data_IF_065514721662
#
_entry.id   IF_065514721662
#
_cell.length_a   1.000
_cell.length_b   1.000
_cell.length_c   1.000
_cell.angle_alpha   90.00
_cell.angle_beta   90.00
_cell.angle_gamma   90.00
#
_symmetry.space_group_name_H-M   'P 1'
#
loop_
_entity.id
_entity.type
_entity.pdbx_description
1 polymer ?
#
# COMPACT_ATOMS: atom_id res chain seq x y z
N UNK A 1 4.13 9.66 47.46
CA UNK A 1 2.84 10.16 46.77
C UNK A 1 3.71 10.66 45.37
N UNK A 2 4.62 9.48 44.77
CA UNK A 2 4.67 9.63 43.30
C UNK A 2 4.54 8.50 42.39
N UNK A 3 4.44 7.54 42.42
CA UNK A 3 3.93 5.98 42.07
C UNK A 3 2.36 6.38 41.34
N UNK A 4 1.49 7.05 41.64
CA UNK A 4 0.45 7.17 41.08
C UNK A 4 0.10 7.78 40.08
N UNK A 5 1.11 8.98 39.69
CA UNK A 5 0.72 9.62 38.63
C UNK A 5 1.80 9.63 37.44
N UNK A 6 2.44 8.17 37.25
CA UNK A 6 2.94 7.62 36.10
C UNK A 6 2.13 6.73 35.87
N UNK A 7 1.39 6.12 36.34
CA UNK A 7 0.00 4.90 35.89
C UNK A 7 -0.56 5.60 35.00
N UNK A 8 -1.32 7.16 35.86
CA UNK A 8 -2.47 7.40 34.57
C UNK A 8 -1.85 7.96 33.37
N UNK A 9 -0.40 8.33 33.07
CA UNK A 9 0.10 8.70 32.11
C UNK A 9 0.31 7.34 30.66
N UNK A 10 0.25 6.25 31.43
CA UNK A 10 0.52 5.40 30.89
C UNK A 10 -1.11 4.87 29.87
N UNK A 11 -2.02 5.16 30.63
CA UNK A 11 -3.14 4.94 29.99
C UNK A 11 -4.21 6.04 29.43
N UNK A 12 -3.46 7.04 29.35
CA UNK A 12 -4.00 8.11 27.91
C UNK A 12 -3.47 8.15 26.89
N UNK A 13 -2.75 7.31 26.48
CA UNK A 13 -2.32 7.43 24.70
C UNK A 13 -2.78 5.77 23.86
N UNK A 14 -4.30 5.44 24.24
CA UNK A 14 -5.04 4.67 23.44
C UNK A 14 -6.41 5.36 23.21
N UNK A 15 -6.52 6.50 22.52
CA UNK A 15 -6.91 6.97 21.20
C UNK A 15 -6.41 5.47 19.87
N UNK A 16 -6.43 4.58 20.00
CA UNK A 16 -6.21 3.42 18.98
C UNK A 16 -7.34 3.95 18.47
N UNK A 17 -7.38 4.16 17.30
CA UNK A 17 -8.53 4.04 15.95
C UNK A 17 -8.07 2.57 15.41
N UNK A 18 -9.31 1.79 16.62
CA UNK A 18 -9.13 0.21 16.53
C UNK A 18 -9.80 -0.30 15.31
N UNK A 19 -9.39 -0.03 14.06
CA UNK A 19 -10.12 -1.51 13.14
C UNK A 19 -10.00 -2.58 14.01
N UNK A 20 -11.40 -3.40 13.21
CA UNK A 20 -11.62 -4.51 14.36
C UNK A 20 -11.18 -5.55 13.30
N UNK A 21 -10.62 -6.78 13.58
CA UNK A 21 -10.49 -7.92 13.39
C UNK A 21 -11.27 -8.69 13.31
N UNK A 22 -12.24 -8.56 12.29
CA UNK A 22 -13.85 -8.95 12.14
C UNK A 22 -13.34 -10.76 11.16
N UNK A 23 -12.03 -10.63 10.27
CA UNK A 23 -11.87 -11.75 9.40
C UNK A 23 -11.91 -11.51 8.24
N UNK A 24 -11.81 -12.35 7.50
CA UNK A 24 -11.37 -12.53 6.14
C UNK A 24 -12.42 -12.52 5.05
N UNK A 25 -13.48 -12.66 5.61
CA UNK A 25 -14.96 -12.76 5.17
C UNK A 25 -15.57 -11.45 5.44
N UNK A 26 -15.05 -10.01 6.52
CA UNK A 26 -15.80 -9.19 6.87
C UNK A 26 -16.55 -8.87 5.45
N UNK A 27 -15.81 -8.33 4.46
CA UNK A 27 -16.65 -7.93 3.31
C UNK A 27 -17.49 -8.75 2.80
N UNK A 28 -18.75 -9.95 3.28
CA UNK A 28 -19.70 -10.43 3.15
C UNK A 28 -20.71 -10.44 3.64
N UNK A 29 -21.98 -10.46 2.64
CA UNK A 29 -23.42 -10.36 3.09
C UNK A 29 -24.06 -12.02 3.06
N UNK A 30 -24.04 -12.56 4.16
CA UNK A 30 -24.13 -14.13 4.05
C UNK A 30 -23.46 -14.79 3.35
N UNK A 31 -22.43 -14.74 3.32
CA UNK A 31 -21.09 -15.47 2.47
C UNK A 31 -20.77 -14.51 1.27
N UNK A 32 -21.48 -14.09 1.01
CA UNK A 32 -21.49 -13.86 -0.72
C UNK A 32 -20.64 -12.18 -0.35
N UNK A 33 -19.55 -12.33 -1.25
CA UNK A 33 -18.79 -11.21 -1.46
C UNK A 33 -19.07 -9.69 -1.41
N UNK A 34 -19.21 -8.93 -0.95
CA UNK A 34 -20.22 -7.74 -1.13
C UNK A 34 -19.70 -6.89 -2.69
N UNK A 35 -20.76 -6.80 -3.37
CA UNK A 35 -20.75 -6.10 -4.78
C UNK A 35 -20.40 -4.85 -4.47
N UNK A 36 -19.51 -4.20 -5.24
CA UNK A 36 -19.36 -2.98 -5.36
C UNK A 36 -20.38 -2.15 -5.85
N UNK A 37 -21.35 -2.48 -5.95
CA UNK A 37 -22.70 -1.61 -6.48
C UNK A 37 -23.32 -2.16 -5.52
N UNK A 38 -23.48 -3.14 -3.91
CA UNK A 38 -24.56 -3.04 -3.54
C UNK A 38 -23.85 -2.38 -2.05
N UNK A 39 -23.79 -1.50 -2.18
CA UNK A 39 -23.77 -0.13 -1.38
C UNK A 39 -24.80 -0.34 -0.51
N UNK A 40 -26.31 -1.32 0.39
CA UNK A 40 -26.46 -1.64 1.62
C UNK A 40 -26.20 -1.68 3.05
N UNK A 41 -26.82 -1.10 3.51
CA UNK A 41 -25.96 -0.27 5.34
C UNK A 41 -25.79 -2.14 5.87
N UNK A 42 -25.50 -3.15 5.35
CA UNK A 42 -25.25 -4.89 5.19
C UNK A 42 -23.92 -4.76 5.35
N UNK A 43 -23.13 -3.99 4.15
CA UNK A 43 -21.73 -4.77 4.08
C UNK A 43 -21.13 -3.71 4.89
N UNK A 44 -20.04 -4.28 5.81
CA UNK A 44 -19.12 -4.14 6.81
C UNK A 44 -17.59 -4.15 6.29
N UNK A 45 -16.69 -3.79 5.85
CA UNK A 45 -15.78 -4.27 5.37
C UNK A 45 -14.54 -4.25 6.59
N UNK A 46 -13.86 -4.86 6.81
CA UNK A 46 -12.79 -4.88 7.66
C UNK A 46 -11.32 -4.28 7.03
N UNK A 47 -11.14 -3.39 6.87
CA UNK A 47 -9.66 -2.81 5.98
C UNK A 47 -9.15 -2.27 7.21
N UNK A 48 -8.85 -3.15 8.39
CA UNK A 48 -7.60 -2.78 8.97
C UNK A 48 -6.66 -3.60 8.52
N UNK A 49 -5.08 -2.61 8.48
CA UNK A 49 -4.25 -3.21 7.83
C UNK A 49 -3.53 -4.32 8.48
N UNK A 50 -3.38 -3.82 9.78
CA UNK A 50 -2.84 -5.57 10.49
C UNK A 50 -3.32 -6.53 10.78
N UNK A 51 -4.81 -6.66 10.33
CA UNK A 51 -5.91 -7.77 10.47
C UNK A 51 -5.98 -8.56 9.13
N UNK A 52 -5.61 -8.15 8.17
CA UNK A 52 -6.00 -8.12 6.49
C UNK A 52 -4.76 -8.44 5.71
N UNK A 53 -4.92 -10.10 4.77
CA UNK A 53 -3.99 -9.65 3.54
C UNK A 53 -3.76 -9.18 2.57
N UNK A 54 -2.84 -8.87 2.46
CA UNK A 54 -2.89 -8.07 0.58
C UNK A 54 -3.62 -8.41 -0.25
N UNK A 55 -4.00 -9.99 -0.87
CA UNK A 55 -4.78 -10.17 -1.81
C UNK A 55 -6.55 -9.61 -0.86
N UNK A 56 -6.65 -9.94 0.29
CA UNK A 56 -8.14 -9.42 0.50
C UNK A 56 -7.70 -8.35 0.49
N UNK A 57 -7.09 -6.72 0.74
CA UNK A 57 -7.17 -5.90 -0.33
C UNK A 57 -7.47 -5.25 -0.82
N UNK A 58 -6.57 -6.12 -2.37
CA UNK A 58 -7.21 -6.12 -3.13
C UNK A 58 -8.40 -6.94 -4.25
N UNK A 59 -8.76 -7.65 -3.42
CA UNK A 59 -10.03 -8.40 -3.67
C UNK A 59 -11.52 -7.62 -3.13
N UNK A 60 -11.10 -6.80 -2.16
CA UNK A 60 -12.49 -6.13 -0.94
C UNK A 60 -12.13 -4.51 -2.05
N UNK A 61 -13.73 -4.01 -1.79
CA UNK A 61 -13.65 -2.82 -1.89
C UNK A 61 -13.81 -1.86 -0.72
N UNK A 62 -12.90 -2.26 -0.20
CA UNK A 62 -11.88 -1.28 1.04
C UNK A 62 -12.32 0.34 0.50
N UNK A 63 -12.74 1.22 0.94
CA UNK A 63 -13.45 2.09 -0.09
C UNK A 63 -12.29 2.83 -0.27
N UNK A 64 -11.91 3.32 -1.41
CA UNK A 64 -10.85 4.07 -2.06
C UNK A 64 -11.19 5.16 -0.97
N UNK A 65 -11.38 6.04 -0.34
CA UNK A 65 -11.25 6.79 0.45
C UNK A 65 -10.26 6.63 1.95
N UNK A 66 -10.14 5.48 2.37
CA UNK A 66 -8.70 4.95 3.01
C UNK A 66 -7.01 5.11 2.36
N UNK A 67 -7.49 5.09 0.89
CA UNK A 67 -6.14 4.98 0.28
C UNK A 67 -5.85 6.18 0.28
N UNK A 68 -4.85 6.70 0.64
CA UNK A 68 -3.60 8.07 0.52
C UNK A 68 -3.21 8.09 -1.15
N UNK A 69 -3.96 8.69 -1.87
CA UNK A 69 -3.72 8.57 -3.22
C UNK A 69 -2.20 9.76 -4.09
N UNK A 70 -1.45 10.55 -2.56
CA UNK A 70 -1.13 11.23 -3.17
C UNK A 70 0.45 10.90 -2.75
N UNK A 71 1.07 9.32 -2.95
CA UNK A 71 2.16 9.27 -2.86
C UNK A 71 2.30 8.54 -3.90
N UNK A 72 3.45 8.31 -4.77
CA UNK A 72 3.87 7.80 -5.98
C UNK A 72 5.09 7.47 -5.85
N UNK A 73 5.84 7.61 -7.26
CA UNK A 73 7.27 7.25 -7.62
C UNK A 73 7.51 8.95 -7.64
N UNK A 74 8.94 9.04 -7.63
CA UNK A 74 9.56 10.36 -7.19
C UNK A 74 9.90 10.97 -9.03
N UNK A 75 9.62 10.21 -9.86
CA UNK A 75 9.04 10.80 -11.11
C UNK A 75 8.02 11.52 -11.60
N UNK A 76 7.80 12.90 -12.16
CA UNK A 76 7.02 13.22 -12.59
C UNK A 76 6.00 12.89 -13.91
N UNK A 77 6.39 11.36 -14.21
CA UNK A 77 5.85 10.62 -14.90
C UNK A 77 5.23 9.25 -14.75
N UNK A 78 4.42 9.04 -14.94
CA UNK A 78 3.11 7.69 -14.39
C UNK A 78 3.36 6.71 -15.30
N UNK A 79 3.93 6.59 -16.83
CA UNK A 79 4.04 6.07 -17.44
C UNK A 79 6.17 5.91 -17.68
N UNK A 80 6.52 4.68 -16.88
CA UNK A 80 8.00 4.26 -16.86
C UNK A 80 7.70 3.75 -18.55
N UNK A 81 9.20 4.50 -19.14
CA UNK A 81 9.43 3.44 -20.44
C UNK A 81 11.22 3.45 -20.10
N UNK A 82 11.11 1.97 -20.23
CA UNK A 82 12.54 1.51 -20.10
C UNK A 82 13.10 0.72 -21.20
N UNK A 83 14.52 0.54 -22.16
CA UNK A 83 14.80 -0.06 -22.64
C UNK A 83 15.74 -1.51 -22.20
N UNK A 84 15.33 -2.64 -22.62
CA UNK A 84 15.97 -3.86 -21.98
C UNK A 84 17.18 -3.75 -21.72
N UNK A 85 17.54 -4.16 -21.14
CA UNK A 85 19.83 -4.02 -20.84
C UNK A 85 19.91 -3.11 -20.69
N UNK A 86 19.55 -1.77 -20.58
CA UNK A 86 20.18 -0.53 -20.98
C UNK A 86 19.95 0.34 -19.87
N UNK A 87 18.52 0.16 -19.30
CA UNK A 87 17.58 1.41 -18.42
C UNK A 87 17.76 0.99 -17.24
N UNK A 88 18.84 1.47 -16.07
CA UNK A 88 18.44 1.23 -15.01
C UNK A 88 17.23 2.10 -14.17
N UNK A 89 16.45 1.33 -13.97
CA UNK A 89 15.77 2.34 -13.07
C UNK A 89 15.78 2.40 -11.75
N UNK A 90 15.67 3.61 -11.41
CA UNK A 90 15.45 4.01 -9.73
C UNK A 90 14.76 5.33 -9.44
N UNK A 91 13.72 4.62 -8.88
CA UNK A 91 12.74 5.78 -8.09
C UNK A 91 13.03 5.66 -7.26
N UNK A 92 12.77 6.37 -6.23
CA UNK A 92 12.19 6.30 -4.77
C UNK A 92 10.77 6.60 -4.69
N UNK A 93 10.00 5.97 -3.70
CA UNK A 93 8.58 6.28 -3.46
C UNK A 93 8.45 7.49 -2.19
N UNK A 94 7.64 8.41 -2.83
CA UNK A 94 7.76 9.88 -1.68
C UNK A 94 6.18 10.07 -1.85
N UNK A 95 6.00 10.68 -1.12
CA UNK A 95 4.94 11.50 -0.68
C UNK A 95 4.62 12.90 -1.89
N UNK A 96 3.72 12.80 -2.43
CA UNK A 96 3.84 14.21 -3.79
C UNK A 96 3.31 15.42 -3.00
N UNK A 97 2.96 15.64 -1.86
CA UNK A 97 2.52 16.70 -1.41
C UNK A 97 3.74 17.47 -0.92
N UNK A 98 4.06 16.66 0.59
CA UNK A 98 4.90 17.16 1.00
C UNK A 98 6.67 16.87 0.50
N UNK A 99 6.53 15.85 -0.53
CA UNK A 99 7.98 15.53 -1.30
C UNK A 99 8.95 15.37 -0.64
N UNK A 100 8.09 14.18 0.69
CA UNK A 100 8.94 13.17 1.29
C UNK A 100 9.52 12.40 1.28
N UNK A 101 10.18 11.42 1.15
CA UNK A 101 10.99 9.88 1.05
C UNK A 101 9.70 9.22 2.23
N UNK A 102 8.92 7.87 1.66
CA UNK A 102 8.10 7.50 2.28
C UNK A 102 9.26 5.98 2.90
N UNK A 103 8.76 6.13 4.66
CA UNK A 103 9.72 5.69 5.67
C UNK A 103 8.96 4.46 5.96
N UNK A 104 9.35 3.98 6.97
CA UNK A 104 8.79 2.68 7.97
C UNK A 104 7.18 2.43 7.42
N UNK A 105 7.29 2.22 6.14
CA UNK A 105 5.89 1.27 5.92
C UNK A 105 5.98 -0.21 6.26
N UNK A 106 4.69 -1.22 6.53
CA UNK A 106 4.98 -2.40 6.60
C UNK A 106 5.55 -2.75 5.02
N UNK A 107 6.00 -4.32 4.86
CA UNK A 107 5.85 -4.84 3.58
C UNK A 107 5.18 -4.44 2.74
N UNK A 108 5.44 -3.74 1.46
CA UNK A 108 4.58 -3.91 0.66
C UNK A 108 3.88 -5.21 -0.02
N UNK A 109 2.93 -4.88 -0.84
CA UNK A 109 2.33 -5.83 -1.29
C UNK A 109 2.03 -5.84 -3.14
N UNK A 110 2.54 -6.20 -3.76
CA UNK A 110 2.21 -6.16 -5.28
C UNK A 110 1.45 -6.85 -5.99
N UNK A 111 0.26 -6.42 -6.26
CA UNK A 111 -0.90 -6.83 -7.21
C UNK A 111 -0.59 -8.20 -7.94
N UNK A 112 0.78 -7.88 -8.41
CA UNK A 112 1.34 -8.63 -9.72
C UNK A 112 2.62 -8.73 -9.47
N UNK A 113 3.33 -9.57 -10.05
CA UNK A 113 4.63 -9.18 -10.10
C UNK A 113 5.41 -8.40 -10.98
N UNK A 114 6.29 -8.09 -10.40
CA UNK A 114 7.55 -7.16 -10.95
C UNK A 114 8.22 -7.67 -12.77
N UNK A 115 8.19 -7.25 -13.55
CA UNK A 115 9.11 -7.67 -15.00
C UNK A 115 10.60 -8.27 -14.73
N UNK A 116 10.73 -9.08 -14.92
CA UNK A 116 12.33 -9.90 -14.47
C UNK A 116 13.70 -8.74 -14.39
N UNK A 117 14.14 -9.04 -13.36
CA UNK A 117 15.11 -7.51 -13.17
C UNK A 117 14.68 -6.41 -12.86
N UNK A 118 13.81 -6.13 -12.32
CA UNK A 118 12.84 -4.91 -11.97
C UNK A 118 12.49 -5.33 -10.63
N UNK A 119 12.88 -4.79 -9.23
CA UNK A 119 12.49 -5.22 -8.05
C UNK A 119 12.23 -4.13 -6.64
N UNK A 120 11.40 -4.04 -6.18
CA UNK A 120 10.93 -3.19 -5.39
C UNK A 120 11.61 -3.63 -4.04
N UNK A 121 12.95 -2.43 -3.10
CA UNK A 121 12.83 -3.04 -2.27
C UNK A 121 13.15 -2.00 -1.17
N UNK A 122 14.22 -2.19 0.38
CA UNK A 122 13.80 -0.75 1.59
C UNK A 122 15.45 -0.93 1.30
N UNK A 123 15.65 0.53 1.15
CA UNK A 123 17.04 0.49 1.15
C UNK A 123 17.78 0.55 2.95
N UNK A 124 19.12 1.17 3.39
CA UNK A 124 19.47 1.20 4.69
C UNK A 124 18.83 2.72 5.33
N UNK A 125 18.15 3.44 4.70
CA UNK A 125 17.49 4.13 5.27
C UNK A 125 16.45 4.35 5.57
N UNK A 126 15.64 2.97 5.11
CA UNK A 126 14.23 2.37 5.14
C UNK A 126 13.37 3.24 4.05
N UNK A 127 14.19 3.69 3.30
CA UNK A 127 13.30 4.51 1.94
C UNK A 127 13.22 2.91 1.04
N UNK A 128 11.71 2.98 0.07
CA UNK A 128 11.26 1.80 -0.65
C UNK A 128 11.47 2.69 -2.08
N UNK A 129 12.53 1.56 -2.89
CA UNK A 129 12.46 2.09 -4.20
C UNK A 129 12.61 0.95 -5.19
N UNK A 130 12.18 1.80 -6.47
CA UNK A 130 11.58 0.42 -7.14
C UNK A 130 13.22 0.59 -8.38
N UNK A 131 13.50 -0.37 -8.08
CA UNK A 131 15.28 -0.51 -8.92
C UNK A 131 15.17 -1.74 -9.48
N UNK A 132 16.43 -1.29 -10.63
CA UNK A 132 16.81 -2.81 -11.33
C UNK A 132 17.16 -2.42 -13.05
N UNK A 133 17.58 -3.40 -13.84
CA UNK A 133 17.59 -3.68 -14.84
C UNK A 133 17.04 -4.62 -15.76
N UNK A 134 15.87 -3.84 -16.58
CA UNK A 134 14.77 -5.03 -16.87
C UNK A 134 15.06 -5.99 -18.17
N UNK A 135 14.82 -7.58 -18.48
CA UNK A 135 15.77 -8.27 -18.78
C UNK A 135 14.38 -8.81 -19.56
N UNK A 136 13.25 -8.55 -19.70
CA UNK A 136 12.21 -8.76 -21.02
C UNK A 136 11.34 -7.55 -20.94
N UNK A 137 10.94 -8.18 -22.74
CA UNK A 137 10.08 -6.98 -23.35
C UNK A 137 8.57 -6.90 -22.80
N UNK A 138 8.12 -6.24 -22.46
CA UNK A 138 6.94 -5.83 -21.74
C UNK A 138 6.13 -4.96 -22.55
N UNK A 139 5.13 -5.02 -23.22
CA UNK A 139 3.87 -4.13 -23.21
C UNK A 139 3.25 -3.25 -22.26
N UNK A 140 2.73 -2.35 -22.57
CA UNK A 140 2.79 -0.92 -21.56
C UNK A 140 1.30 -1.59 -20.54
N UNK A 141 1.98 -1.77 -19.27
CA UNK A 141 1.50 -2.85 -18.40
C UNK A 141 1.52 -2.06 -17.08
N UNK A 142 0.08 -2.20 -16.57
CA UNK A 142 -0.33 -1.26 -14.89
C UNK A 142 0.08 -1.71 -13.92
N UNK A 143 0.45 -1.74 -12.80
CA UNK A 143 1.09 -1.97 -11.61
C UNK A 143 0.28 -1.11 -10.21
N UNK A 144 0.71 -2.11 -9.72
CA UNK A 144 -0.51 -1.93 -8.53
C UNK A 144 0.48 -2.16 -6.81
N UNK A 145 1.19 -1.51 -6.31
CA UNK A 145 1.87 -1.39 -4.97
C UNK A 145 0.92 -0.94 -3.82
N UNK A 146 0.56 -2.08 -2.68
CA UNK A 146 -0.18 -1.83 -1.60
C UNK A 146 0.81 -1.54 -0.60
N UNK A 147 1.26 -0.46 -0.14
CA UNK A 147 2.01 -0.40 1.66
C UNK A 147 1.08 -0.17 2.50
N UNK A 148 1.05 -0.89 4.05
CA UNK A 148 0.45 -1.20 4.99
C UNK A 148 0.81 -0.08 5.73
N UNK A 149 0.31 1.09 6.56
CA UNK A 149 1.01 1.94 7.03
C UNK A 149 0.05 1.48 8.92
N UNK A 150 0.86 2.44 9.65
CA UNK A 150 0.09 2.53 11.21
C UNK A 150 -1.28 3.19 11.00
N UNK A 151 -2.00 3.00 12.07
CA UNK A 151 -3.42 3.51 12.06
C UNK A 151 -4.17 3.76 10.98
N UNK A 152 -4.81 2.82 10.16
CA UNK A 152 -5.51 2.53 9.33
C UNK A 152 -4.96 2.81 7.88
N UNK A 153 -3.82 3.70 7.79
CA UNK A 153 -3.40 3.92 6.85
C UNK A 153 -2.86 2.79 5.63
N UNK A 154 -3.58 2.91 4.50
CA UNK A 154 -3.60 2.24 3.49
C UNK A 154 -2.80 3.20 2.03
N UNK A 155 -1.65 3.09 1.52
CA UNK A 155 -1.32 3.94 0.49
C UNK A 155 -1.58 2.61 -0.56
N UNK A 156 -1.41 2.74 -1.94
CA UNK A 156 -1.89 2.50 -3.64
C UNK A 156 -0.79 3.55 -4.08
N UNK A 157 -0.37 2.78 -4.78
CA UNK A 157 0.64 3.37 -5.89
C UNK A 157 0.53 2.51 -7.09
N UNK A 158 -0.31 3.84 -8.07
CA UNK A 158 -0.29 3.28 -9.43
C UNK A 158 0.57 3.75 -10.64
N UNK A 159 1.06 2.52 -11.35
CA UNK A 159 1.81 3.50 -12.30
C UNK A 159 2.28 2.02 -13.48
N UNK A 160 2.68 2.70 -14.88
CA UNK A 160 2.78 1.51 -15.90
C UNK A 160 4.02 1.87 -16.44
N UNK A 161 4.78 0.13 -16.59
CA UNK A 161 5.71 0.27 -17.15
C UNK A 161 5.93 -0.24 -18.70
N UNK A 162 6.36 0.43 -19.12
CA UNK A 162 6.41 -0.30 -20.89
C UNK A 162 7.98 -0.72 -21.03
N UNK A 163 8.19 -1.73 -21.52
CA UNK A 163 10.18 -1.98 -21.70
C UNK A 163 9.78 -2.10 -23.22
N UNK A 164 10.97 -1.77 -24.04
CA UNK A 164 10.96 -1.98 -25.06
C UNK A 164 12.45 -2.31 -25.58
#
# INVERSE_FOLDING_TARGET
MFVFIHLIFICNFHFIFSCGCYGSNSCTTNGILCSPYELNNSCLCDCCPPCNTCEQFFQSNCLSHLYSKHYGLSTNQSDLIAKINQSNISYDIIDKINDEHVRYLWNPCLRRSLPNGIYLINDNEGRYKLVGIPREKLEKTSYEILFKGPVSLLILIDFTITII
#
